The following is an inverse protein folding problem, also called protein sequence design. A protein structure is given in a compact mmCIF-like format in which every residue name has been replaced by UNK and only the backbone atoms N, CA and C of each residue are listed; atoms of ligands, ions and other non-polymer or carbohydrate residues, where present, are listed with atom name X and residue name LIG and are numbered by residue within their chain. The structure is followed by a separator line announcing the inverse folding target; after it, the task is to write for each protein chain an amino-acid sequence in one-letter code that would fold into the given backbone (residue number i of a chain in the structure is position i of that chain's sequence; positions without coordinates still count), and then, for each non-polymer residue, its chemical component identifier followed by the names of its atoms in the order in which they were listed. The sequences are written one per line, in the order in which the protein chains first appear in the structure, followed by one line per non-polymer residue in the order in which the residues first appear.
data_IF_093117505462
#
_entry.id   IF_093117505462
#
_cell.length_a   1.000
_cell.length_b   1.000
_cell.length_c   1.000
_cell.angle_alpha   90.00
_cell.angle_beta   90.00
_cell.angle_gamma   90.00
#
_symmetry.space_group_name_H-M   'P 1'
#
loop_
_entity.id
_entity.type
_entity.pdbx_description
1 polymer ?
#
# COMPACT_ATOMS: atom_id res chain seq x y z
N UNK A 1 -37.78 -5.17 5.57
CA UNK A 1 -37.55 -6.40 3.83
C UNK A 1 -38.04 -7.48 3.88
N UNK A 2 -38.23 -8.33 2.70
CA UNK A 2 -38.82 -9.92 2.56
C UNK A 2 -37.95 -10.26 1.56
N UNK A 3 -37.39 -11.52 1.73
CA UNK A 3 -36.98 -12.20 0.36
C UNK A 3 -37.64 -12.45 -0.60
N UNK A 4 -37.10 -11.56 -1.80
CA UNK A 4 -37.44 -11.79 -2.90
C UNK A 4 -37.38 -13.24 -3.62
N UNK A 5 -36.46 -13.78 -2.98
CA UNK A 5 -35.86 -15.18 -3.80
C UNK A 5 -37.23 -15.95 -3.19
N UNK A 6 -37.58 -15.95 -1.95
CA UNK A 6 -38.90 -16.47 -1.91
C UNK A 6 -39.91 -16.36 -2.28
N UNK A 7 -40.31 -15.19 -2.48
CA UNK A 7 -41.53 -14.21 -2.87
C UNK A 7 -41.86 -14.82 -4.17
N UNK A 8 -40.79 -14.99 -4.89
CA UNK A 8 -40.68 -15.35 -6.60
C UNK A 8 -40.69 -17.01 -6.55
N UNK A 9 -39.57 -17.40 -6.01
CA UNK A 9 -38.76 -18.97 -6.54
C UNK A 9 -39.52 -20.03 -5.69
N UNK A 10 -39.58 -19.58 -4.10
CA UNK A 10 -39.80 -20.53 -3.27
C UNK A 10 -38.83 -21.14 -2.80
N UNK A 11 -37.75 -21.24 -3.11
CA UNK A 11 -36.57 -22.09 -3.44
C UNK A 11 -35.66 -21.82 -1.81
N UNK A 12 -35.91 -20.32 -1.25
CA UNK A 12 -35.44 -20.83 0.11
C UNK A 12 -36.92 -20.22 1.45
N UNK A 13 -36.07 -20.26 2.48
CA UNK A 13 -36.87 -20.25 3.77
C UNK A 13 -37.57 -18.80 3.54
N UNK A 14 -39.35 -18.53 4.22
CA UNK A 14 -39.62 -17.48 3.91
C UNK A 14 -39.27 -16.71 5.32
N UNK A 15 -38.41 -15.76 4.92
CA UNK A 15 -37.49 -14.86 6.35
C UNK A 15 -38.00 -13.46 5.94
N UNK A 16 -37.73 -12.29 6.91
CA UNK A 16 -38.44 -11.00 7.16
C UNK A 16 -37.91 -10.14 7.77
N UNK A 17 -37.11 -8.97 7.81
CA UNK A 17 -36.59 -8.24 8.97
C UNK A 17 -36.80 -7.08 9.02
N UNK A 18 -37.65 -6.44 9.98
CA UNK A 18 -37.30 -4.93 9.97
C UNK A 18 -37.16 -3.82 9.42
N UNK A 19 -37.20 -2.96 8.57
CA UNK A 19 -36.63 -2.00 8.29
C UNK A 19 -35.53 -1.20 9.06
N UNK A 20 -36.47 -0.79 10.52
CA UNK A 20 -35.45 -0.25 11.37
C UNK A 20 -34.43 -1.06 11.84
N UNK A 21 -34.50 -2.30 12.40
CA UNK A 21 -33.75 -3.58 12.66
C UNK A 21 -32.58 -3.39 11.57
N UNK A 22 -32.75 -3.47 10.27
CA UNK A 22 -31.76 -3.38 9.76
C UNK A 22 -30.71 -2.35 9.72
N UNK A 23 -31.60 -0.72 9.68
CA UNK A 23 -30.70 0.23 9.73
C UNK A 23 -30.16 0.82 10.97
N UNK A 24 -30.80 0.45 12.29
CA UNK A 24 -29.54 0.27 13.16
C UNK A 24 -28.83 -0.73 13.30
N UNK A 25 -28.52 -1.67 13.04
CA UNK A 25 -27.62 -3.08 13.27
C UNK A 25 -26.62 -2.16 11.82
N UNK A 26 -27.00 -1.34 10.99
CA UNK A 26 -25.77 -1.16 9.82
C UNK A 26 -25.58 0.07 10.48
N UNK A 27 -26.19 1.05 11.18
CA UNK A 27 -25.96 2.55 11.33
C UNK A 27 -24.74 1.93 12.37
N UNK A 28 -24.51 0.99 13.50
CA UNK A 28 -23.29 1.09 14.36
C UNK A 28 -22.51 -0.16 13.74
N UNK A 29 -22.76 -1.20 12.62
CA UNK A 29 -21.46 -1.89 11.96
C UNK A 29 -20.74 -0.34 11.43
N UNK A 30 -21.52 0.59 10.99
CA UNK A 30 -20.64 1.74 10.08
C UNK A 30 -19.77 2.60 11.07
N UNK A 31 -20.25 2.75 11.91
CA UNK A 31 -19.68 3.74 13.34
C UNK A 31 -18.41 2.76 13.65
N UNK A 32 -18.77 1.84 14.08
CA UNK A 32 -17.81 0.73 14.82
C UNK A 32 -16.56 0.60 13.94
N UNK A 33 -16.96 0.71 12.44
CA UNK A 33 -15.90 0.01 11.29
C UNK A 33 -14.92 2.00 11.47
N UNK A 34 -15.87 2.59 11.69
CA UNK A 34 -15.09 4.03 11.31
C UNK A 34 -13.71 4.53 12.34
N UNK A 35 -14.54 4.05 13.44
CA UNK A 35 -13.48 3.95 14.97
C UNK A 35 -12.55 2.98 14.84
N UNK A 36 -12.40 1.72 14.14
CA UNK A 36 -11.68 0.96 13.82
C UNK A 36 -10.58 1.98 12.84
N UNK A 37 -10.90 2.48 11.92
CA UNK A 37 -10.13 3.17 10.68
C UNK A 37 -9.10 3.85 11.49
N UNK A 38 -10.20 4.85 12.53
CA UNK A 38 -9.16 5.90 13.37
C UNK A 38 -7.96 5.63 14.23
N UNK A 39 -8.30 4.59 14.60
CA UNK A 39 -7.21 3.70 15.88
C UNK A 39 -6.59 3.04 14.71
N UNK A 40 -6.60 2.63 13.70
CA UNK A 40 -5.74 2.16 12.91
C UNK A 40 -4.62 3.33 12.48
N UNK A 41 -5.33 4.30 12.27
CA UNK A 41 -4.63 5.89 11.73
C UNK A 41 -3.56 6.25 12.92
N UNK A 42 -4.18 6.17 14.21
CA UNK A 42 -3.25 6.31 15.32
C UNK A 42 -1.97 5.50 15.40
N UNK A 43 -2.46 4.19 15.16
CA UNK A 43 -1.36 3.27 15.45
C UNK A 43 -0.21 3.50 13.91
N UNK A 44 -0.95 3.87 13.15
CA UNK A 44 0.17 4.33 11.79
C UNK A 44 1.27 5.60 11.88
N UNK A 45 0.37 6.35 12.45
CA UNK A 45 1.17 8.03 13.15
C UNK A 45 2.65 7.66 13.97
N UNK A 46 2.13 6.57 14.86
CA UNK A 46 3.08 6.12 15.82
C UNK A 46 3.96 5.32 15.59
N UNK A 47 3.89 4.15 14.20
CA UNK A 47 4.71 3.57 14.00
C UNK A 47 6.08 4.18 12.88
N UNK A 48 5.05 5.44 12.02
CA UNK A 48 6.23 6.55 11.53
C UNK A 48 6.65 7.18 12.05
N UNK A 49 6.68 7.47 13.29
CA UNK A 49 7.88 7.99 14.35
C UNK A 49 8.74 7.33 15.51
N UNK A 50 8.58 5.87 14.86
CA UNK A 50 9.66 5.00 15.13
C UNK A 50 11.18 4.76 14.87
N UNK A 51 11.91 4.82 15.84
CA UNK A 51 13.62 4.72 15.46
C UNK A 51 13.39 3.72 14.06
N UNK A 52 13.10 2.75 14.36
CA UNK A 52 13.57 1.86 13.37
C UNK A 52 13.16 2.06 12.26
N UNK A 53 11.99 2.69 11.75
CA UNK A 53 11.98 3.57 10.55
C UNK A 53 12.57 4.47 9.64
N UNK A 54 12.94 5.40 10.85
CA UNK A 54 14.21 6.20 10.33
C UNK A 54 15.35 5.39 10.07
N UNK A 55 15.68 4.25 10.74
CA UNK A 55 16.78 3.50 10.40
C UNK A 55 17.23 3.45 9.25
N UNK A 56 15.92 3.01 8.63
CA UNK A 56 15.54 1.58 7.37
C UNK A 56 15.40 2.76 6.40
N UNK A 57 14.78 4.09 6.53
CA UNK A 57 15.14 5.03 4.97
C UNK A 57 16.47 5.64 5.14
N UNK A 58 17.31 5.70 6.01
CA UNK A 58 18.10 5.80 6.24
C UNK A 58 19.63 4.99 5.84
N UNK A 59 18.82 3.39 5.65
CA UNK A 59 19.56 2.63 5.06
C UNK A 59 19.35 2.55 4.16
N UNK A 60 18.10 2.99 2.83
CA UNK A 60 17.82 2.97 1.77
C UNK A 60 18.60 4.08 1.65
N UNK A 61 19.00 5.08 1.76
CA UNK A 61 19.14 6.59 1.11
C UNK A 61 21.20 6.47 1.11
N UNK A 62 21.79 5.71 1.75
CA UNK A 62 22.85 5.44 2.06
C UNK A 62 23.14 4.38 1.12
N UNK A 63 22.63 3.40 0.66
CA UNK A 63 22.59 2.43 -0.58
C UNK A 63 22.00 2.85 -1.73
N UNK A 64 21.20 3.80 -2.27
CA UNK A 64 21.10 4.92 -3.01
C UNK A 64 22.25 5.49 -3.55
N UNK A 65 22.89 6.21 -2.71
CA UNK A 65 24.33 6.57 -2.76
C UNK A 65 25.42 6.10 -3.33
N UNK A 66 25.60 4.87 -2.34
CA UNK A 66 26.49 4.35 -3.06
C UNK A 66 26.83 3.66 -4.41
N UNK A 67 25.36 3.32 -4.87
CA UNK A 67 25.25 2.69 -6.21
C UNK A 67 25.51 3.64 -7.01
N UNK A 68 24.86 5.06 -6.96
CA UNK A 68 25.05 6.57 -7.72
C UNK A 68 26.78 7.02 -7.88
N UNK A 69 27.01 6.87 -6.87
CA UNK A 69 28.79 7.24 -6.68
C UNK A 69 29.12 6.03 -7.56
N UNK A 70 28.65 4.70 -7.93
CA UNK A 70 29.76 3.58 -8.43
C UNK A 70 28.86 3.53 -10.06
N UNK A 71 28.15 4.18 -10.56
CA UNK A 71 27.70 4.29 -11.77
C UNK A 71 28.61 5.61 -11.88
N UNK A 72 28.45 6.50 -11.64
CA UNK A 72 29.37 7.71 -11.68
C UNK A 72 31.09 7.52 -12.00
N UNK A 73 31.87 6.61 -10.86
CA UNK A 73 32.79 6.33 -11.03
C UNK A 73 33.09 5.44 -12.10
N UNK A 74 32.20 4.40 -13.09
CA UNK A 74 32.51 3.70 -14.27
C UNK A 74 32.47 4.51 -15.14
N UNK A 75 31.15 5.50 -15.53
CA UNK A 75 30.85 6.34 -16.46
C UNK A 75 32.06 7.74 -16.41
N UNK A 76 32.57 7.39 -15.65
CA UNK A 76 34.12 8.33 -15.56
C UNK A 76 35.36 7.24 -16.44
N UNK A 77 35.12 6.76 -15.83
CA UNK A 77 36.50 5.05 -16.44
C UNK A 77 35.79 5.17 -17.40
N UNK A 78 34.79 4.50 -18.09
CA UNK A 78 34.43 4.67 -19.81
C UNK A 78 34.78 5.60 -20.75
N UNK A 79 34.47 7.07 -20.32
CA UNK A 79 34.87 8.23 -20.80
C UNK A 79 36.45 8.28 -21.02
N UNK A 80 37.44 7.76 -19.79
CA UNK A 80 38.71 8.33 -20.09
C UNK A 80 39.26 6.87 -20.67
N UNK A 81 38.29 6.31 -20.89
CA UNK A 81 39.20 4.47 -22.05
C UNK A 81 39.36 5.26 -23.79
N UNK A 82 38.54 6.06 -23.88
CA UNK A 82 38.69 7.12 -24.89
C UNK A 82 40.31 7.36 -25.46
N UNK A 83 40.51 8.56 -24.41
CA UNK A 83 41.89 9.39 -24.24
C UNK A 83 43.16 8.14 -24.63
N UNK A 84 42.96 7.18 -23.51
CA UNK A 84 43.61 6.10 -23.10
C UNK A 84 43.80 5.32 -24.76
N UNK A 85 42.95 5.03 -25.63
CA UNK A 85 43.04 4.51 -27.16
C UNK A 85 43.64 5.27 -27.81
N UNK A 86 43.31 6.65 -27.73
CA UNK A 86 43.97 7.76 -28.99
C UNK A 86 45.49 8.08 -28.38
N UNK A 87 45.88 7.85 -27.06
CA UNK A 87 47.12 8.16 -26.75
C UNK A 87 48.05 6.70 -26.89
N UNK A 88 47.57 5.57 -27.48
CA UNK A 88 48.26 4.24 -27.64
C UNK A 88 48.44 3.74 -26.58
N UNK A 89 47.89 4.00 -25.00
CA UNK A 89 48.15 3.19 -24.19
C UNK A 89 47.37 1.67 -24.00
N UNK A 90 46.46 1.58 -24.57
CA UNK A 90 45.42 0.57 -25.09
C UNK A 90 45.00 0.33 -26.32
N UNK A 91 44.81 -1.20 -26.87
CA UNK A 91 45.03 -1.33 -28.06
C UNK A 91 43.00 -0.98 -28.69
N UNK A 92 42.68 -1.34 -30.12
CA UNK A 92 41.75 -1.51 -30.43
C UNK A 92 40.78 -2.60 -29.78
N UNK A 93 41.14 -3.82 -29.49
CA UNK A 93 40.45 -4.76 -29.11
C UNK A 93 40.44 -4.52 -27.41
N UNK A 94 41.35 -4.17 -26.76
CA UNK A 94 40.70 -3.70 -25.16
C UNK A 94 39.95 -2.59 -24.95
N UNK A 95 40.29 -1.83 -25.86
CA UNK A 95 39.09 -0.73 -25.72
C UNK A 95 37.96 -1.33 -26.08
N UNK A 96 37.56 -2.22 -27.10
CA UNK A 96 36.22 -2.46 -26.72
C UNK A 96 36.16 -3.24 -25.60
N UNK A 97 36.81 -4.44 -25.33
CA UNK A 97 36.50 -5.09 -24.51
C UNK A 97 36.04 -4.43 -22.90
N UNK A 98 37.15 -3.59 -22.91
CA UNK A 98 37.04 -2.69 -21.37
C UNK A 98 35.63 -1.47 -21.72
N UNK A 99 35.08 -1.12 -22.77
CA UNK A 99 33.94 -0.14 -22.93
C UNK A 99 32.65 -1.16 -22.88
N UNK A 100 32.54 -2.45 -23.35
CA UNK A 100 31.56 -3.28 -23.19
C UNK A 100 31.98 -3.94 -21.81
N UNK A 101 32.89 -4.14 -21.35
CA UNK A 101 32.67 -4.20 -19.24
C UNK A 101 31.82 -3.11 -18.54
N UNK A 102 32.27 -2.21 -18.99
CA UNK A 102 32.35 -0.79 -18.13
C UNK A 102 30.61 -0.40 -18.64
N UNK A 103 29.95 -0.83 -19.60
CA UNK A 103 28.66 -0.34 -20.35
C UNK A 103 27.85 -1.51 -19.26
N UNK A 104 28.40 -3.10 -19.59
CA UNK A 104 27.21 -3.86 -18.63
C UNK A 104 27.53 -3.56 -17.06
N UNK A 105 28.49 -2.95 -16.68
CA UNK A 105 28.34 -3.13 -15.09
C UNK A 105 27.65 -1.63 -14.78
N UNK A 106 27.88 -0.89 -15.34
CA UNK A 106 26.36 0.36 -15.79
C UNK A 106 25.20 0.09 -15.61
N UNK A 107 24.91 -0.72 -16.80
CA UNK A 107 23.26 -1.20 -17.13
C UNK A 107 22.95 -2.26 -15.75
N UNK A 108 23.53 -3.51 -15.32
CA UNK A 108 23.82 -4.03 -14.02
C UNK A 108 23.41 -3.23 -12.69
N UNK A 109 24.46 -1.69 -13.19
CA UNK A 109 24.28 -0.65 -11.39
C UNK A 109 22.51 -0.19 -11.74
N UNK A 110 22.23 0.40 -12.92
CA UNK A 110 21.06 1.04 -12.97
C UNK A 110 19.99 -0.27 -12.30
N UNK A 111 19.76 -0.93 -13.23
CA UNK A 111 18.87 -2.18 -12.36
C UNK A 111 18.49 -2.46 -11.02
N UNK A 112 20.13 -2.55 -10.51
CA UNK A 112 20.42 -2.60 -9.00
C UNK A 112 19.56 -0.95 -8.31
N UNK A 113 19.89 0.20 -8.99
CA UNK A 113 19.44 1.24 -8.29
C UNK A 113 18.03 1.33 -8.47
N UNK A 114 17.33 1.02 -9.71
CA UNK A 114 15.76 0.85 -9.36
C UNK A 114 15.06 -0.47 -8.55
N UNK A 115 15.54 -1.16 -8.10
CA UNK A 115 15.10 -2.47 -7.17
C UNK A 115 15.35 -1.66 -5.97
N UNK A 116 16.20 -0.72 -6.09
CA UNK A 116 16.59 -0.88 -3.92
C UNK A 116 15.63 1.14 -4.26
N UNK A 117 15.56 1.41 -4.92
CA UNK A 117 14.48 2.86 -4.96
C UNK A 117 13.10 2.33 -4.97
N UNK A 118 12.75 1.09 -5.79
CA UNK A 118 11.14 0.33 -5.78
C UNK A 118 11.05 -0.31 -3.93
N UNK A 119 12.08 -1.16 -3.57
CA UNK A 119 12.01 -1.22 -2.35
C UNK A 119 11.77 -0.45 -1.08
N UNK A 120 12.46 0.48 -1.03
CA UNK A 120 12.38 1.88 -0.11
C UNK A 120 10.66 2.71 -0.45
N UNK A 121 10.85 2.67 -2.13
CA UNK A 121 8.93 3.34 -2.08
C UNK A 121 8.14 2.06 -1.64
N UNK A 122 8.37 0.77 -1.71
CA UNK A 122 7.27 0.08 -1.19
C UNK A 122 7.36 -0.16 0.20
N UNK A 123 8.82 -0.08 1.40
CA UNK A 123 8.62 0.13 2.45
C UNK A 123 8.33 1.55 2.95
N UNK A 124 8.87 2.62 2.53
CA UNK A 124 7.82 4.13 2.74
C UNK A 124 6.10 3.85 2.21
N UNK A 125 5.96 3.72 1.01
CA UNK A 125 4.70 3.64 0.75
C UNK A 125 3.53 2.35 1.61
N UNK A 126 3.99 1.98 1.93
CA UNK A 126 3.26 1.01 3.34
C UNK A 126 2.73 1.49 4.38
N UNK A 127 3.67 2.43 5.02
CA UNK A 127 3.73 3.65 5.37
C UNK A 127 2.50 5.03 4.93
N UNK A 128 2.77 5.65 4.08
CA UNK A 128 1.90 6.61 3.03
C UNK A 128 1.36 6.30 1.80
N UNK A 129 1.16 5.21 2.05
CA UNK A 129 0.47 4.92 0.26
C UNK A 129 -1.00 6.15 0.57
N UNK A 130 -1.73 6.66 -0.50
CA UNK A 130 -2.44 7.72 -0.48
C UNK A 130 -3.98 7.15 0.22
N UNK A 131 -3.88 7.34 1.78
CA UNK A 131 -4.97 6.58 2.70
C UNK A 131 -6.05 7.25 2.14
N UNK A 132 -6.50 8.21 0.68
CA UNK A 132 -7.86 8.16 0.17
C UNK A 132 -9.30 7.31 1.23
N UNK A 133 -8.92 6.59 1.59
CA UNK A 133 -9.69 5.60 1.92
C UNK A 133 -9.73 6.16 3.29
N UNK A 134 -9.17 6.09 4.51
CA UNK A 134 -9.01 6.68 5.69
C UNK A 134 -9.72 7.81 5.85
N UNK A 135 -9.40 9.03 5.17
CA UNK A 135 -9.93 10.07 5.04
C UNK A 135 -11.41 10.07 4.69
N UNK A 136 -11.80 9.54 3.87
CA UNK A 136 -13.02 8.76 3.13
C UNK A 136 -13.71 8.34 4.81
N UNK A 137 -13.38 7.49 5.08
CA UNK A 137 -14.18 7.19 6.24
C UNK A 137 -14.05 8.31 7.67
N UNK A 138 -12.97 8.96 7.88
CA UNK A 138 -13.06 10.10 8.72
C UNK A 138 -13.45 11.17 8.32
N UNK A 139 -14.18 11.31 6.84
CA UNK A 139 -15.57 12.26 7.02
C UNK A 139 -16.78 11.86 7.41
N UNK A 140 -16.80 10.61 7.73
CA UNK A 140 -18.05 10.36 8.42
C UNK A 140 -17.86 9.99 10.11
N UNK A 141 -16.88 10.60 10.65
CA UNK A 141 -16.49 10.44 12.33
C UNK A 141 -17.71 11.24 13.12
N UNK A 142 -18.46 11.76 12.49
CA UNK A 142 -19.90 12.62 13.65
C UNK A 142 -20.75 12.52 12.62
N UNK A 143 -21.15 11.54 11.79
CA UNK A 143 -22.39 10.84 11.56
C UNK A 143 -23.59 10.43 12.39
N UNK A 144 -24.74 11.18 12.41
CA UNK A 144 -25.31 11.05 13.52
C UNK A 144 -26.71 10.18 13.05
N UNK A 145 -26.77 10.12 11.57
CA UNK A 145 -27.74 9.18 11.13
C UNK A 145 -27.38 8.31 10.09
N UNK A 146 -28.17 7.27 9.71
CA UNK A 146 -27.84 6.50 8.34
C UNK A 146 -28.41 7.04 6.92
N UNK A 147 -27.77 7.70 5.95
CA UNK A 147 -28.21 8.16 5.19
C UNK A 147 -27.25 7.58 3.68
N UNK A 148 -28.13 7.34 2.67
CA UNK A 148 -27.64 7.28 0.78
C UNK A 148 -26.28 7.65 1.29
N UNK A 149 -25.80 8.66 1.53
CA UNK A 149 -24.38 8.91 0.96
C UNK A 149 -23.68 8.69 1.78
N UNK A 150 -23.28 8.28 3.06
CA UNK A 150 -22.49 7.33 3.94
C UNK A 150 -22.54 6.04 3.12
N UNK A 151 -23.61 5.45 2.80
CA UNK A 151 -23.85 4.16 2.65
C UNK A 151 -23.21 4.04 1.55
N UNK A 152 -23.38 4.68 0.45
CA UNK A 152 -22.70 4.68 -0.90
C UNK A 152 -21.29 4.99 -0.67
N UNK A 153 -20.66 5.93 -0.18
CA UNK A 153 -19.74 5.81 0.26
C UNK A 153 -18.75 4.68 0.95
N UNK A 154 -19.05 4.03 2.29
CA UNK A 154 -18.16 3.47 2.71
C UNK A 154 -18.73 1.50 2.86
N UNK A 155 -19.96 1.34 2.20
CA UNK A 155 -20.58 0.05 1.93
C UNK A 155 -20.45 -0.48 0.49
N UNK A 156 -20.24 -1.60 0.00
CA UNK A 156 -20.13 -2.27 -0.92
C UNK A 156 -21.47 -2.75 -1.26
N UNK A 157 -21.94 -3.61 -0.18
CA UNK A 157 -23.19 -4.80 -0.50
C UNK A 157 -23.34 -5.11 1.46
N UNK A 158 -24.76 -5.28 1.73
CA UNK A 158 -25.24 -5.49 3.01
C UNK A 158 -26.08 -7.18 2.52
N UNK A 159 -25.35 -8.33 3.27
CA UNK A 159 -26.18 -9.69 3.31
C UNK A 159 -27.05 -9.68 4.42
N UNK A 160 -28.20 -10.10 4.45
CA UNK A 160 -28.73 -10.60 4.81
C UNK A 160 -28.83 -12.30 4.91
N UNK A 161 -28.85 -12.50 6.03
CA UNK A 161 -28.73 -14.24 6.13
C UNK A 161 -30.20 -14.90 6.57
N UNK A 162 -30.43 -15.97 6.61
CA UNK A 162 -31.73 -16.74 6.92
C UNK A 162 -31.73 -16.70 8.26
N UNK A 163 -30.75 -16.42 9.31
CA UNK A 163 -30.69 -16.23 10.80
C UNK A 163 -30.84 -15.02 11.08
N UNK A 164 -31.48 -13.96 10.36
CA UNK A 164 -31.45 -12.41 10.34
C UNK A 164 -30.07 -11.98 10.41
N UNK A 165 -28.60 -12.61 10.50
CA UNK A 165 -27.46 -12.13 10.54
C UNK A 165 -27.74 -11.47 10.29
N UNK A 166 -27.18 -10.17 9.72
CA UNK A 166 -26.48 -9.23 8.68
C UNK A 166 -24.90 -8.95 8.19
N UNK A 167 -24.28 -9.26 7.82
CA UNK A 167 -23.01 -9.10 7.01
C UNK A 167 -22.62 -7.94 5.91
N UNK A 168 -22.15 -7.10 6.54
CA UNK A 168 -21.73 -5.91 5.95
C UNK A 168 -20.48 -5.64 5.16
N UNK A 169 -20.58 -5.96 3.59
CA UNK A 169 -19.34 -5.90 3.03
C UNK A 169 -18.68 -4.27 2.91
N UNK A 170 -17.58 -3.63 3.43
CA UNK A 170 -17.22 -2.30 3.24
C UNK A 170 -16.01 -2.34 2.22
N UNK A 171 -15.96 -1.37 1.22
CA UNK A 171 -15.28 -0.42 0.71
C UNK A 171 -14.55 -0.72 1.51
N UNK A 172 -12.80 -0.98 0.36
CA UNK A 172 -11.51 -1.03 0.87
C UNK A 172 -11.12 -2.41 1.70
N UNK A 173 -11.69 -2.94 1.76
CA UNK A 173 -11.83 -4.35 2.30
C UNK A 173 -10.41 -4.69 2.81
N UNK A 174 -10.08 -4.99 1.29
CA UNK A 174 -8.50 -4.80 1.17
C UNK A 174 -7.47 -4.51 1.68
N UNK A 175 -7.85 -2.91 1.56
CA UNK A 175 -6.87 -2.04 1.79
C UNK A 175 -6.64 -1.80 3.30
N UNK A 176 -7.52 -1.65 4.07
CA UNK A 176 -7.84 -1.93 5.79
C UNK A 176 -6.81 -3.22 6.13
N UNK A 177 -7.32 -4.34 5.89
CA UNK A 177 -6.39 -5.72 6.17
C UNK A 177 -5.28 -5.45 5.58
N UNK A 178 -4.28 -5.18 4.63
CA UNK A 178 -3.13 -4.97 4.61
C UNK A 178 -2.75 -4.01 5.26
N UNK A 179 -3.51 -3.26 5.63
CA UNK A 179 -3.28 -1.71 6.66
C UNK A 179 -3.02 -2.31 8.00
N UNK A 180 -4.17 -2.97 8.75
CA UNK A 180 -4.07 -3.78 9.81
C UNK A 180 -2.72 -4.62 10.27
N UNK A 181 -2.45 -6.12 9.03
CA UNK A 181 -1.44 -6.59 9.15
C UNK A 181 0.00 -5.61 9.16
N UNK A 182 0.15 -4.79 8.13
CA UNK A 182 1.69 -3.95 8.55
C UNK A 182 1.74 -3.20 9.90
N UNK A 183 0.42 -2.92 11.00
CA UNK A 183 0.34 -2.37 11.83
C UNK A 183 0.69 -3.84 12.97
N UNK A 184 0.01 -4.64 13.20
CA UNK A 184 0.51 -5.51 13.78
C UNK A 184 1.76 -6.18 13.52
N UNK A 185 2.45 -6.20 12.21
CA UNK A 185 4.08 -6.64 12.50
C UNK A 185 4.74 -5.39 13.28
N UNK A 186 4.06 -4.83 13.54
CA UNK A 186 4.87 -3.40 14.81
C UNK A 186 4.41 -3.48 15.96
N UNK A 187 2.89 -4.56 16.46
CA UNK A 187 3.25 -5.11 18.03
C UNK A 187 3.56 -4.71 18.89
N UNK A 188 5.07 -5.44 18.77
CA UNK A 188 6.04 -5.52 19.74
C UNK A 188 7.18 -3.77 19.85
N UNK A 189 6.81 -3.45 18.84
CA UNK A 189 7.52 -1.59 18.64
C UNK A 189 6.50 -0.34 19.51
N UNK A 190 5.28 -0.95 19.76
CA UNK A 190 3.92 -0.11 19.87
C UNK A 190 4.01 -0.16 21.37
#
# INVERSE_FOLDING_TARGET
YVCSTNKHTRTCSPHSIAAKEVEEKVFRAIHDQIELVINLEHALAMIERLPSQSRKAFNYEAQIAKIEEEIERYQKLKLGLYENFIGGVIDKSEYFEFRNSYTKIIEDKQEALLRVKKEMKQAVTTGTTERNWVTLFKQYENVEELNRRVLMSLVDRILIHENHAIEIVFKYKDEYQQTLEYVLGYADEL
#
